data_IF_486772874325
#
_entry.id   IF_486772874325
#
_cell.length_a   1.000
_cell.length_b   1.000
_cell.length_c   1.000
_cell.angle_alpha   90.00
_cell.angle_beta   90.00
_cell.angle_gamma   90.00
#
_symmetry.space_group_name_H-M   'P 1'
#
loop_
_entity.id
_entity.type
_entity.pdbx_description
1 polymer ?
#
# COMPACT_ATOMS: atom_id res chain seq x y z
N UNK A 1 -1.55 -8.56 17.75
CA UNK A 1 -2.26 -9.86 16.68
C UNK A 1 -2.79 -10.63 16.72
N UNK A 2 -2.48 -12.05 17.56
CA UNK A 2 -2.73 -13.24 17.60
C UNK A 2 -3.79 -13.37 18.13
N UNK A 3 -4.26 -12.44 19.47
CA UNK A 3 -4.95 -12.34 20.43
C UNK A 3 -6.58 -11.44 20.00
N UNK A 4 -6.50 -10.51 18.55
CA UNK A 4 -7.05 -10.31 18.04
C UNK A 4 -7.52 -10.70 16.72
N UNK A 5 -6.35 -11.36 16.27
CA UNK A 5 -7.05 -12.43 15.09
C UNK A 5 -7.60 -13.64 16.05
N UNK A 6 -7.55 -14.07 16.63
CA UNK A 6 -8.80 -15.22 17.63
C UNK A 6 -10.20 -14.65 18.00
N UNK A 7 -10.00 -13.19 18.48
CA UNK A 7 -11.21 -12.65 18.41
C UNK A 7 -11.89 -12.17 16.75
N UNK A 8 -11.49 -12.20 15.77
CA UNK A 8 -11.97 -11.90 14.77
C UNK A 8 -11.82 -10.40 14.72
N UNK A 9 -11.07 -9.72 15.20
CA UNK A 9 -11.15 -8.17 14.79
C UNK A 9 -10.91 -8.02 13.65
N UNK A 10 -10.93 -7.38 12.74
CA UNK A 10 -10.59 -6.51 11.78
C UNK A 10 -9.53 -5.70 12.36
N UNK A 11 -8.19 -5.86 11.68
CA UNK A 11 -7.18 -4.86 12.06
C UNK A 11 -6.69 -4.78 10.49
N UNK A 12 -6.49 -3.10 10.62
CA UNK A 12 -6.24 -2.25 9.31
C UNK A 12 -4.74 -2.27 9.52
N UNK A 13 -3.42 -2.93 8.67
CA UNK A 13 -1.57 -2.99 9.22
C UNK A 13 -1.15 -1.57 9.58
N UNK A 14 -0.62 -1.15 10.37
CA UNK A 14 0.14 0.41 10.58
C UNK A 14 0.44 0.47 8.88
N UNK A 15 1.32 0.45 8.55
CA UNK A 15 2.12 0.37 7.64
C UNK A 15 1.54 1.27 6.22
N UNK A 16 0.31 0.41 6.11
CA UNK A 16 -0.70 0.94 5.02
C UNK A 16 -1.58 1.91 5.64
N UNK A 17 -2.00 2.03 7.04
CA UNK A 17 -3.27 3.06 7.37
C UNK A 17 -2.38 4.14 7.62
N UNK A 18 -0.80 4.03 7.57
CA UNK A 18 -0.27 5.65 7.87
C UNK A 18 0.28 5.83 6.86
N UNK A 19 0.13 5.28 5.41
CA UNK A 19 0.82 5.30 4.40
C UNK A 19 0.50 7.04 3.45
N UNK A 20 -0.03 7.49 4.05
CA UNK A 20 -1.05 8.72 3.50
C UNK A 20 0.32 9.55 3.06
N UNK A 21 0.96 10.00 4.32
CA UNK A 21 2.22 10.82 4.38
C UNK A 21 3.35 10.52 3.30
N UNK A 22 3.51 9.38 3.04
CA UNK A 22 4.86 8.71 2.41
C UNK A 22 4.20 9.34 0.58
N UNK A 23 2.82 8.76 0.37
CA UNK A 23 2.32 8.75 -1.15
C UNK A 23 2.12 10.24 -1.12
N UNK A 24 1.73 11.50 -0.44
CA UNK A 24 1.78 12.65 -0.64
C UNK A 24 3.37 13.30 -0.92
N UNK A 25 3.88 12.72 -0.19
CA UNK A 25 5.74 12.75 -0.46
C UNK A 25 5.96 12.50 -1.85
N UNK A 26 5.54 11.78 -2.31
CA UNK A 26 5.32 10.91 -3.57
C UNK A 26 5.22 11.83 -4.75
N UNK A 27 3.93 11.91 -4.56
CA UNK A 27 3.13 13.43 -5.35
C UNK A 27 3.84 14.73 -5.17
N UNK A 28 4.41 15.46 -4.40
CA UNK A 28 5.66 16.36 -4.02
C UNK A 28 6.70 16.18 -4.88
N UNK A 29 7.45 14.82 -5.30
CA UNK A 29 8.08 14.62 -6.20
C UNK A 29 7.78 14.51 -7.15
N UNK A 30 6.60 14.14 -7.97
CA UNK A 30 6.09 14.26 -9.29
C UNK A 30 5.74 15.63 -9.78
N UNK A 31 4.97 16.40 -8.86
CA UNK A 31 4.99 17.54 -9.11
C UNK A 31 6.10 18.50 -9.09
N UNK A 32 7.24 18.00 -8.76
CA UNK A 32 8.44 18.94 -8.39
C UNK A 32 9.00 18.78 -9.73
N UNK A 33 9.12 17.52 -10.21
CA UNK A 33 9.94 17.14 -11.65
C UNK A 33 9.14 18.04 -13.12
N UNK A 34 7.75 17.71 -12.51
CA UNK A 34 6.92 18.40 -13.84
C UNK A 34 6.98 20.07 -14.17
N UNK A 35 6.97 20.57 -12.70
CA UNK A 35 6.57 22.22 -12.38
C UNK A 35 5.06 22.75 -12.54
N UNK A 36 4.70 21.31 -11.80
CA UNK A 36 3.38 21.45 -12.36
C UNK A 36 2.47 21.45 -10.65
N UNK A 37 2.08 22.20 -10.31
CA UNK A 37 1.85 21.87 -8.80
C UNK A 37 -0.16 21.52 -9.28
N UNK A 38 -0.39 20.44 -8.32
CA UNK A 38 -1.69 20.11 -8.45
C UNK A 38 -2.92 20.58 -6.78
N UNK A 39 -3.78 20.80 -7.17
CA UNK A 39 -5.25 21.72 -6.65
C UNK A 39 -4.95 20.84 -5.48
N UNK A 40 -5.41 20.88 -3.93
CA UNK A 40 -5.79 20.14 -2.84
C UNK A 40 -6.72 18.77 -3.34
N UNK A 41 -7.89 18.99 -4.01
CA UNK A 41 -9.13 18.40 -4.60
C UNK A 41 -8.37 17.18 -5.08
N UNK A 42 -7.51 17.62 -5.96
CA UNK A 42 -6.79 16.40 -6.71
C UNK A 42 -5.54 16.07 -6.16
N UNK A 43 -5.02 16.04 -5.34
CA UNK A 43 -4.31 15.63 -4.09
C UNK A 43 -4.79 14.07 -3.28
N UNK A 44 -6.02 14.85 -3.30
CA UNK A 44 -6.94 14.04 -2.10
C UNK A 44 -7.77 13.00 -3.04
N UNK A 45 -8.18 13.58 -4.20
CA UNK A 45 -8.92 12.19 -5.47
C UNK A 45 -7.60 11.44 -5.68
N UNK A 46 -6.12 11.68 -5.69
CA UNK A 46 -5.22 10.40 -6.31
C UNK A 46 -5.20 10.13 -5.21
N UNK A 47 -4.64 10.40 -3.56
CA UNK A 47 -4.64 9.60 -2.41
C UNK A 47 -5.56 8.91 -2.39
N UNK A 48 -7.01 9.45 -2.04
CA UNK A 48 -8.05 8.06 -2.05
C UNK A 48 -7.88 7.08 -3.02
N UNK A 49 -7.92 7.21 -4.11
CA UNK A 49 -7.02 6.17 -5.51
C UNK A 49 -6.30 5.31 -4.94
N UNK A 50 -4.95 5.54 -4.55
CA UNK A 50 -3.90 5.21 -4.38
C UNK A 50 -4.32 4.24 -3.08
N UNK A 51 -4.65 4.50 -1.96
CA UNK A 51 -4.65 4.01 -0.73
C UNK A 51 -5.71 3.10 -0.94
N UNK A 52 -6.91 3.13 -1.44
CA UNK A 52 -8.36 2.36 -1.55
C UNK A 52 -7.57 1.36 -2.20
N UNK A 53 -6.85 1.23 -3.53
CA UNK A 53 -6.49 0.21 -4.90
C UNK A 53 -5.61 -0.85 -3.72
N UNK A 54 -4.40 -0.13 -2.75
CA UNK A 54 -3.79 -0.65 -1.95
C UNK A 54 -4.28 -1.49 -1.14
N UNK A 55 -5.25 -0.87 -0.17
CA UNK A 55 -5.81 -2.27 0.45
C UNK A 55 -6.99 -3.15 0.05
N UNK A 56 -7.58 -3.11 -1.02
CA UNK A 56 -8.25 -3.85 -1.68
C UNK A 56 -6.96 -4.99 -2.58
N UNK A 57 -5.65 -5.10 -2.35
CA UNK A 57 -4.66 -5.71 -2.83
C UNK A 57 -4.48 -7.27 -1.41
N UNK A 58 -4.19 -5.79 -0.90
CA UNK A 58 -4.01 -6.10 0.41
C UNK A 58 -5.11 -7.54 1.66
N UNK A 59 -6.41 -6.50 0.98
CA UNK A 59 -7.60 -7.57 1.40
C UNK A 59 -7.66 -9.20 0.81
N UNK A 60 -6.85 -8.83 -0.76
CA UNK A 60 -7.25 -9.81 -1.41
C UNK A 60 -6.50 -10.68 -1.35
N UNK A 61 -5.36 -10.63 -0.74
CA UNK A 61 -4.17 -11.64 -0.29
C UNK A 61 -4.55 -12.06 0.56
N UNK A 62 -4.98 -11.60 1.28
CA UNK A 62 -5.21 -12.14 3.16
C UNK A 62 -6.01 -13.07 2.98
N UNK A 63 -7.14 -12.95 1.95
CA UNK A 63 -8.51 -13.76 1.55
C UNK A 63 -7.98 -15.19 0.59
N UNK A 64 -6.95 -14.69 -0.04
CA UNK A 64 -6.67 -15.48 -0.74
C UNK A 64 -5.58 -16.94 -0.28
N UNK A 65 -4.65 -16.61 0.27
CA UNK A 65 -3.78 -16.80 1.14
C UNK A 65 -3.85 -17.55 2.53
N UNK A 66 -5.22 -17.10 3.50
CA UNK A 66 -6.13 -17.26 4.48
C UNK A 66 -5.07 -16.54 5.51
N UNK A 67 -4.32 -15.52 5.51
CA UNK A 67 -3.29 -14.69 6.24
C UNK A 67 -4.46 -13.92 7.19
N UNK A 68 -3.88 -13.19 8.42
CA UNK A 68 -4.10 -12.03 8.82
C UNK A 68 -3.61 -10.97 8.02
N UNK A 69 -3.83 -9.40 7.81
CA UNK A 69 -3.82 -8.76 6.65
C UNK A 69 -2.69 -7.72 6.97
N UNK A 70 -1.83 -8.03 8.50
CA UNK A 70 -0.63 -7.64 8.65
C UNK A 70 0.73 -8.20 7.60
N UNK A 71 0.30 -10.21 8.02
CA UNK A 71 1.31 -11.13 6.92
C UNK A 71 0.92 -10.41 5.49
N UNK A 72 -0.16 -10.46 4.95
CA UNK A 72 -0.64 -10.26 3.36
C UNK A 72 -0.20 -8.98 2.76
N UNK A 73 -0.48 -7.78 4.23
CA UNK A 73 0.52 -6.41 3.81
C UNK A 73 2.04 -6.99 2.92
N UNK A 74 2.81 -7.63 3.75
CA UNK A 74 4.43 -7.76 3.70
C UNK A 74 4.25 -8.37 2.86
N UNK A 75 3.63 -9.70 2.45
CA UNK A 75 3.29 -10.76 1.12
C UNK A 75 3.64 -9.57 -0.38
N UNK A 76 2.68 -8.68 -0.11
CA UNK A 76 2.29 -7.73 -1.42
C UNK A 76 3.60 -6.62 -1.81
N UNK A 77 4.20 -6.49 -0.18
CA UNK A 77 5.10 -5.69 -0.39
C UNK A 77 6.47 -6.57 -1.12
N UNK A 78 6.62 -7.42 -0.62
CA UNK A 78 8.39 -8.39 -0.88
C UNK A 78 8.03 -8.87 -2.17
N UNK A 79 6.87 -9.48 -3.00
CA UNK A 79 6.27 -9.17 -4.20
C UNK A 79 6.46 -8.16 -5.43
N UNK A 80 6.00 -7.61 -5.13
CA UNK A 80 6.44 -6.36 -5.52
C UNK A 80 7.92 -5.82 -6.18
N UNK A 81 8.38 -6.65 -4.72
CA UNK A 81 10.30 -5.56 -4.96
C UNK A 81 10.76 -7.21 -5.74
N UNK A 82 10.54 -8.54 -5.68
CA UNK A 82 11.05 -9.83 -6.30
C UNK A 82 10.80 -9.89 -7.46
N UNK A 83 9.71 -9.31 -7.97
CA UNK A 83 8.86 -9.54 -9.76
C UNK A 83 10.32 -8.06 -10.14
N UNK A 84 10.08 -6.54 -9.33
CA UNK A 84 10.95 -5.92 -10.16
C UNK A 84 12.13 -6.47 -9.93
N UNK A 85 13.00 -7.27 -9.40
CA UNK A 85 14.28 -7.68 -9.18
C UNK A 85 14.52 -8.97 -10.52
N UNK A 86 13.57 -9.75 -10.37
CA UNK A 86 13.61 -10.65 -11.65
C UNK A 86 13.71 -10.08 -12.85
N UNK A 87 12.74 -9.23 -13.00
CA UNK A 87 12.70 -8.29 -14.57
C UNK A 87 13.61 -7.47 -14.58
N UNK A 88 14.63 -7.22 -13.73
CA UNK A 88 16.00 -6.72 -13.96
C UNK A 88 17.49 -7.67 -13.96
N UNK A 89 16.75 -8.88 -13.95
CA UNK A 89 17.59 -9.91 -13.61
C UNK A 89 19.21 -10.04 -12.83
N UNK A 90 18.35 -9.21 -11.81
CA UNK A 90 19.51 -9.29 -10.12
C UNK A 90 19.47 -10.79 -9.53
N UNK A 91 18.33 -11.38 -9.77
CA UNK A 91 18.15 -12.75 -9.16
C UNK A 91 17.37 -13.52 -10.20
#
# INVERSE_FOLDING_TARGET
>A
DKILSQKKTFVIPDFLCNSGGVVVSYFEWVQNNSGYYWKEKEVHQRLDENITNAFTNVLNVSIVRKTDLRLAAYVVAVERVIEAMKIRGWI
#
